data_IF_981840113036
#
_entry.id   IF_981840113036
#
_cell.length_a   1.000
_cell.length_b   1.000
_cell.length_c   1.000
_cell.angle_alpha   90.00
_cell.angle_beta   90.00
_cell.angle_gamma   90.00
#
_symmetry.space_group_name_H-M   'P 1'
#
loop_
_entity.id
_entity.type
_entity.pdbx_description
1 polymer ?
#
# COMPACT_ATOMS: atom_id res chain seq x y z
N UNK A 1 -26.66 -2.91 6.35
CA UNK A 1 -26.07 -1.70 5.75
C UNK A 1 -24.59 -1.92 5.88
N UNK A 2 -24.01 -2.72 5.00
CA UNK A 2 -22.54 -3.31 4.67
C UNK A 2 -22.20 -2.14 3.58
N UNK A 3 -21.29 -1.12 4.49
CA UNK A 3 -20.55 -0.57 4.22
C UNK A 3 -19.99 -0.94 3.34
N UNK A 4 -19.97 -1.02 1.26
CA UNK A 4 -18.57 -1.17 0.87
C UNK A 4 -18.09 0.06 0.69
N UNK A 5 -16.42 0.36 1.21
CA UNK A 5 -15.83 1.02 0.73
C UNK A 5 -14.96 0.36 -0.69
N UNK A 6 -15.72 1.19 -1.01
CA UNK A 6 -15.39 1.00 -2.64
C UNK A 6 -13.98 2.35 -3.03
N UNK A 7 -12.79 2.27 -2.25
CA UNK A 7 -11.88 2.86 -3.13
C UNK A 7 -11.64 2.95 -4.33
N UNK A 8 -12.01 4.34 -4.91
CA UNK A 8 -11.93 4.58 -6.41
C UNK A 8 -10.61 4.39 -6.94
N UNK A 9 -10.37 3.96 -7.35
CA UNK A 9 -8.81 3.18 -8.15
C UNK A 9 -8.91 2.01 -8.39
N UNK A 10 -9.83 1.36 -9.48
CA UNK A 10 -9.99 0.08 -10.44
C UNK A 10 -9.35 -0.94 -9.92
N UNK A 11 -7.99 -1.04 -9.36
CA UNK A 11 -7.05 -1.64 -9.64
C UNK A 11 -6.09 -2.58 -8.28
N UNK A 12 -6.21 -1.78 -7.07
CA UNK A 12 -5.53 -2.12 -6.16
C UNK A 12 -6.37 -2.53 -4.84
N UNK A 13 -5.61 -3.44 -3.76
CA UNK A 13 -5.80 -3.77 -3.00
C UNK A 13 -5.78 -3.16 -1.32
N UNK A 14 -4.67 -1.93 -1.61
CA UNK A 14 -4.93 -1.01 -0.16
C UNK A 14 -4.50 0.11 -1.06
N UNK A 15 -4.63 0.84 -0.04
CA UNK A 15 -4.29 2.18 0.24
C UNK A 15 -2.99 3.36 0.99
N UNK A 16 -2.53 3.77 0.96
CA UNK A 16 -1.95 4.43 1.64
C UNK A 16 -2.31 4.82 3.20
N UNK A 17 -3.66 5.16 3.06
CA UNK A 17 -4.18 5.22 4.59
C UNK A 17 -4.77 3.62 4.84
N UNK A 18 -4.98 3.11 4.69
CA UNK A 18 -4.97 1.29 5.64
C UNK A 18 -3.52 1.20 5.61
N UNK A 19 -2.39 1.57 5.02
CA UNK A 19 -0.93 1.35 5.64
C UNK A 19 -0.60 2.45 6.70
N UNK A 20 -0.94 3.36 6.98
CA UNK A 20 -1.03 4.56 8.11
C UNK A 20 -1.80 3.86 9.53
N UNK A 21 -3.10 3.29 9.56
CA UNK A 21 -3.96 2.57 9.87
C UNK A 21 -3.16 2.16 10.76
N UNK A 22 -1.90 0.92 10.46
CA UNK A 22 -1.13 -0.04 10.48
C UNK A 22 0.46 -0.08 10.99
N UNK A 23 0.74 1.25 10.61
CA UNK A 23 2.29 1.68 10.63
C UNK A 23 2.36 2.63 10.54
N UNK A 24 2.93 2.99 11.74
CA UNK A 24 2.98 4.88 12.36
C UNK A 24 3.38 5.71 10.91
N UNK A 25 3.31 6.88 10.48
CA UNK A 25 3.56 7.60 9.64
C UNK A 25 4.96 7.71 9.42
N UNK A 26 5.32 8.22 11.24
CA UNK A 26 6.97 8.51 10.94
C UNK A 26 7.67 7.10 10.71
N UNK A 27 7.33 5.67 10.86
CA UNK A 27 8.16 5.08 10.34
C UNK A 27 8.09 4.86 8.80
N UNK A 28 6.88 4.79 8.08
CA UNK A 28 7.16 4.98 6.52
C UNK A 28 7.59 5.98 6.04
N UNK A 29 7.79 7.10 6.74
CA UNK A 29 8.77 8.14 6.20
C UNK A 29 10.30 7.17 6.16
N UNK A 30 10.22 6.86 7.36
CA UNK A 30 12.08 6.53 7.60
C UNK A 30 11.85 5.41 6.34
N UNK A 31 11.30 4.20 5.67
CA UNK A 31 11.38 3.58 5.11
C UNK A 31 11.27 3.69 3.68
N UNK A 32 10.47 4.91 3.53
CA UNK A 32 10.12 5.07 1.80
C UNK A 32 11.36 6.20 1.78
N UNK A 33 11.96 6.91 1.97
CA UNK A 33 13.55 7.92 2.17
C UNK A 33 14.42 7.25 2.87
N UNK A 34 15.42 6.05 2.04
CA UNK A 34 16.56 5.92 2.55
C UNK A 34 17.87 6.83 2.40
N UNK A 35 17.69 8.08 1.47
CA UNK A 35 18.73 8.84 1.09
C UNK A 35 18.25 9.70 2.73
N UNK A 36 19.30 9.82 3.09
CA UNK A 36 19.73 11.02 4.56
C UNK A 36 19.15 12.63 3.78
N UNK A 37 18.72 13.19 3.72
CA UNK A 37 18.02 14.35 3.25
C UNK A 37 19.44 15.56 2.87
N UNK A 38 20.06 15.14 1.93
CA UNK A 38 21.23 15.76 1.68
C UNK A 38 21.28 17.50 1.26
N UNK A 39 20.80 18.25 2.09
CA UNK A 39 20.02 19.55 1.76
C UNK A 39 18.86 20.04 3.01
N UNK A 40 18.05 18.79 3.45
CA UNK A 40 17.50 19.09 4.78
C UNK A 40 18.59 20.33 5.69
N UNK A 41 17.97 21.21 5.76
CA UNK A 41 18.00 21.95 7.30
C UNK A 41 18.10 21.60 8.37
N UNK A 42 18.65 21.08 9.49
CA UNK A 42 18.42 20.65 10.39
C UNK A 42 17.36 20.60 11.39
N UNK A 43 16.17 19.93 11.13
CA UNK A 43 14.94 19.68 11.95
C UNK A 43 13.76 19.73 10.52
N UNK A 44 13.82 19.14 9.50
CA UNK A 44 12.93 19.40 8.08
C UNK A 44 12.36 17.81 8.49
N UNK A 45 11.37 17.49 8.59
CA UNK A 45 10.54 16.59 8.46
C UNK A 45 10.08 15.93 7.12
N UNK A 46 10.81 15.37 6.27
CA UNK A 46 10.40 14.27 5.04
C UNK A 46 9.00 14.10 5.08
N UNK A 47 8.04 14.64 3.90
CA UNK A 47 6.86 13.94 4.11
C UNK A 47 7.11 12.08 3.46
N UNK A 48 6.29 11.26 3.60
CA UNK A 48 6.25 9.98 2.92
C UNK A 48 6.54 9.91 1.64
N UNK A 49 7.26 9.20 1.01
CA UNK A 49 7.55 9.15 -0.67
C UNK A 49 6.66 8.26 -1.52
N UNK A 50 4.97 9.01 -1.73
CA UNK A 50 4.48 8.26 -2.09
C UNK A 50 4.93 7.01 -3.06
N UNK A 51 5.63 7.46 -4.42
CA UNK A 51 6.18 6.94 -5.73
C UNK A 51 6.73 5.49 -4.83
N UNK A 52 7.59 5.77 -3.57
CA UNK A 52 8.05 4.09 -3.06
C UNK A 52 6.71 3.49 -2.55
N UNK A 53 5.88 4.16 -2.04
CA UNK A 53 4.68 3.54 -1.54
C UNK A 53 3.97 2.69 -2.62
N UNK A 54 3.10 3.91 -3.22
CA UNK A 54 2.88 3.16 -4.86
C UNK A 54 3.29 2.08 -5.51
N UNK A 55 4.57 1.90 -6.02
CA UNK A 55 5.46 0.91 -6.20
C UNK A 55 5.02 -0.52 -5.43
N UNK A 56 5.33 -0.47 -3.96
CA UNK A 56 4.80 -1.36 -3.01
C UNK A 56 3.74 -1.69 -3.82
N UNK A 57 2.83 -1.68 -3.65
CA UNK A 57 1.31 -1.30 -3.33
C UNK A 57 1.12 -2.28 -4.17
N UNK A 58 1.36 -1.99 -5.97
CA UNK A 58 1.86 -2.43 -7.15
C UNK A 58 2.29 -3.55 -7.22
N UNK A 59 3.21 -3.93 -6.96
CA UNK A 59 3.87 -5.57 -6.40
C UNK A 59 2.85 -6.34 -5.53
N UNK A 60 2.25 -5.81 -4.03
CA UNK A 60 1.68 -6.47 -3.64
C UNK A 60 0.19 -7.37 -4.78
N UNK A 61 -0.52 -6.15 -5.39
CA UNK A 61 -1.32 -6.16 -6.21
C UNK A 61 -1.04 -7.40 -7.01
N UNK A 62 -0.02 -7.19 -7.81
CA UNK A 62 0.41 -8.12 -8.85
C UNK A 62 0.97 -9.62 -8.43
N UNK A 63 1.22 -9.80 -7.20
CA UNK A 63 1.55 -10.93 -6.38
C UNK A 63 0.32 -11.34 -6.16
N UNK A 64 -1.08 -10.85 -5.56
CA UNK A 64 -2.01 -11.14 -5.10
C UNK A 64 -3.10 -11.70 -6.85
N UNK A 65 -2.50 -11.03 -7.58
CA UNK A 65 -3.82 -11.53 -8.77
C UNK A 65 -3.03 -12.53 -8.91
N UNK A 66 -1.62 -12.71 -9.51
CA UNK A 66 -0.80 -13.93 -9.86
C UNK A 66 -1.43 -15.16 -9.34
N UNK A 67 -1.78 -14.87 -7.80
CA UNK A 67 -2.23 -15.92 -7.11
C UNK A 67 -3.97 -16.08 -7.41
N UNK A 68 -4.63 -15.71 -7.86
CA UNK A 68 -6.22 -15.24 -7.78
C UNK A 68 -6.11 -15.62 -9.33
N UNK A 69 -5.48 -15.89 -9.96
CA UNK A 69 -5.83 -15.93 -12.07
C UNK A 69 -5.56 -17.50 -11.98
N UNK A 70 -5.16 -18.31 -11.27
CA UNK A 70 -5.35 -19.39 -11.25
C UNK A 70 -6.87 -20.46 -10.90
N UNK A 71 -7.82 -19.85 -10.24
CA UNK A 71 -9.09 -19.63 -9.96
C UNK A 71 -9.96 -18.66 -9.81
N UNK A 72 -10.03 -17.72 -10.20
CA UNK A 72 -10.70 -16.47 -9.85
C UNK A 72 -10.43 -15.70 -11.70
N UNK A 73 -11.40 -15.28 -11.98
CA UNK A 73 -11.58 -14.08 -13.37
C UNK A 73 -11.18 -13.11 -12.78
N UNK A 74 -10.12 -12.41 -13.25
CA UNK A 74 -10.12 -10.84 -12.57
C UNK A 74 -10.47 -9.86 -13.34
N UNK A 75 -11.16 -8.33 -12.81
CA UNK A 75 -11.04 -8.03 -11.71
C UNK A 75 -12.15 -8.86 -11.30
N UNK A 76 -11.86 -9.09 -9.71
CA UNK A 76 -13.08 -9.51 -8.29
C UNK A 76 -14.06 -8.29 -8.53
N UNK A 77 -15.40 -9.24 -8.47
CA UNK A 77 -16.14 -8.15 -8.81
C UNK A 77 -16.49 -7.33 -7.07
N UNK A 78 -16.40 -8.48 -6.20
CA UNK A 78 -16.21 -8.21 -4.86
C UNK A 78 -14.48 -7.97 -4.09
N UNK A 79 -14.39 -7.81 -3.28
CA UNK A 79 -13.02 -7.61 -2.88
C UNK A 79 -12.94 -7.84 -1.31
N UNK A 80 -12.55 -8.93 -0.84
CA UNK A 80 -13.02 -9.58 0.22
C UNK A 80 -11.56 -8.61 1.38
N UNK A 81 -11.55 -8.42 2.50
CA UNK A 81 -11.20 -7.42 3.59
C UNK A 81 -9.59 -8.55 3.82
N UNK A 82 -9.69 -9.77 3.68
CA UNK A 82 -8.90 -10.55 3.80
C UNK A 82 -7.50 -9.95 2.69
N UNK A 83 -7.84 -9.26 1.41
CA UNK A 83 -7.06 -9.26 0.46
C UNK A 83 -6.32 -7.92 0.76
N UNK A 84 -7.01 -7.20 1.47
CA UNK A 84 -6.84 -5.75 2.06
C UNK A 84 -5.53 -5.78 2.86
N UNK A 85 -5.57 -6.78 3.83
CA UNK A 85 -4.54 -7.28 4.91
C UNK A 85 -3.51 -7.72 4.53
N UNK A 86 -3.48 -8.74 3.21
CA UNK A 86 -2.32 -9.62 2.77
C UNK A 86 -1.76 -8.24 2.15
N UNK A 87 -2.37 -7.39 1.36
CA UNK A 87 -1.85 -6.31 0.50
C UNK A 87 -0.72 -5.50 1.07
N UNK A 88 -1.52 -5.28 2.72
CA UNK A 88 -0.80 -4.17 3.57
C UNK A 88 0.30 -4.87 4.49
N UNK A 89 0.45 -6.24 4.55
CA UNK A 89 1.49 -6.75 4.75
C UNK A 89 2.45 -7.06 3.65
N UNK A 90 2.20 -7.10 2.86
CA UNK A 90 3.13 -7.47 1.42
C UNK A 90 4.02 -6.05 1.49
N UNK A 91 2.75 -4.80 1.36
CA UNK A 91 3.61 -3.86 0.92
C UNK A 91 4.16 -3.22 2.26
N UNK A 92 4.37 -3.76 3.05
CA UNK A 92 5.28 -3.48 4.63
C UNK A 92 6.70 -4.00 4.82
N UNK A 93 6.60 -5.28 3.89
CA UNK A 93 7.84 -5.93 3.69
C UNK A 93 8.59 -6.21 2.72
N UNK A 94 7.91 -5.05 2.07
CA UNK A 94 8.81 -4.98 1.11
C UNK A 94 10.22 -3.63 1.00
#
# INVERSE_FOLDING_TARGET
MTSSVSCAGCDMYCTLTDLIEQVPEQTLIQLTNDEMATGSMYGETLPVNTAVIDSAIRYADELIDAHLRGRFTLPLVEVPTVLRDIAVTLTRYR
#
